data_IF_192612493961
#
_entry.id   IF_192612493961
#
_cell.length_a   1.000
_cell.length_b   1.000
_cell.length_c   1.000
_cell.angle_alpha   90.00
_cell.angle_beta   90.00
_cell.angle_gamma   90.00
#
_symmetry.space_group_name_H-M   'P 1'
#
loop_
_entity.id
_entity.type
_entity.pdbx_description
1 polymer ?
#
# COMPACT_ATOMS: atom_id res chain seq x y z
N UNK A 1 -17.69 -34.76 -39.25
CA UNK A 1 -16.73 -33.85 -38.19
C UNK A 1 -16.94 -32.61 -38.08
N UNK A 2 -17.56 -32.70 -36.99
CA UNK A 2 -17.99 -32.09 -35.33
C UNK A 2 -16.34 -30.88 -35.06
N UNK A 3 -17.58 -30.23 -34.13
CA UNK A 3 -16.79 -30.04 -33.09
C UNK A 3 -16.04 -27.93 -32.71
N UNK A 4 -17.90 -27.13 -33.74
CA UNK A 4 -17.39 -25.93 -33.30
C UNK A 4 -19.07 -25.52 -33.25
N UNK A 5 -19.97 -26.00 -32.61
CA UNK A 5 -21.48 -25.56 -32.08
C UNK A 5 -21.67 -25.99 -30.78
N UNK A 6 -20.80 -25.90 -29.89
CA UNK A 6 -21.00 -26.19 -28.01
C UNK A 6 -21.07 -24.82 -27.81
N UNK A 7 -20.92 -23.51 -27.47
CA UNK A 7 -21.13 -22.78 -26.54
C UNK A 7 -22.13 -21.60 -26.90
N UNK A 8 -22.84 -21.80 -28.09
CA UNK A 8 -24.13 -21.07 -27.97
C UNK A 8 -25.76 -21.99 -27.53
N UNK A 9 -25.82 -22.04 -26.47
CA UNK A 9 -27.02 -22.74 -25.39
C UNK A 9 -26.56 -23.38 -24.53
N UNK A 10 -26.98 -22.56 -23.58
CA UNK A 10 -28.66 -22.70 -22.67
C UNK A 10 -28.42 -21.30 -21.87
N UNK A 11 -28.76 -20.23 -21.76
CA UNK A 11 -29.44 -19.86 -20.17
C UNK A 11 -30.55 -20.53 -20.04
N UNK A 12 -30.66 -21.30 -18.98
CA UNK A 12 -31.66 -22.40 -18.56
C UNK A 12 -33.03 -21.56 -18.99
N UNK A 13 -34.04 -21.49 -19.87
CA UNK A 13 -35.54 -20.54 -19.14
C UNK A 13 -35.41 -21.03 -17.39
N UNK A 14 -35.51 -19.64 -17.08
CA UNK A 14 -35.57 -20.42 -15.60
C UNK A 14 -36.74 -20.11 -14.71
N UNK A 15 -37.43 -21.26 -14.32
CA UNK A 15 -38.66 -21.18 -13.66
C UNK A 15 -38.18 -20.60 -12.17
N UNK A 16 -38.80 -19.31 -12.20
CA UNK A 16 -38.75 -18.32 -11.16
C UNK A 16 -40.07 -17.55 -11.11
N UNK A 17 -40.32 -18.02 -10.00
CA UNK A 17 -42.04 -17.74 -9.68
C UNK A 17 -41.71 -15.83 -9.33
N UNK A 18 -42.25 -15.15 -10.15
CA UNK A 18 -42.05 -13.66 -10.15
C UNK A 18 -40.38 -12.96 -9.78
N UNK A 19 -39.91 -13.55 -10.86
CA UNK A 19 -38.85 -12.51 -10.84
C UNK A 19 -39.65 -10.81 -11.54
N UNK A 20 -39.88 -10.15 -10.86
CA UNK A 20 -40.17 -8.69 -11.09
C UNK A 20 -39.73 -8.06 -12.41
N UNK A 21 -40.38 -7.34 -13.37
CA UNK A 21 -40.28 -7.13 -14.62
C UNK A 21 -38.81 -6.57 -14.59
N UNK A 22 -38.68 -5.48 -13.68
CA UNK A 22 -37.35 -4.61 -13.93
C UNK A 22 -35.92 -5.38 -13.50
N UNK A 23 -35.86 -7.11 -13.14
CA UNK A 23 -34.88 -7.53 -13.08
C UNK A 23 -34.42 -8.16 -14.31
N UNK A 24 -35.34 -8.76 -14.64
CA UNK A 24 -35.98 -9.47 -16.54
C UNK A 24 -35.17 -8.62 -17.04
N UNK A 25 -35.58 -7.16 -17.19
CA UNK A 25 -34.82 -6.49 -17.95
C UNK A 25 -33.01 -6.08 -17.52
N UNK A 26 -32.82 -6.41 -16.55
CA UNK A 26 -31.95 -5.45 -16.38
C UNK A 26 -30.69 -6.65 -16.69
N UNK A 27 -30.98 -7.75 -16.39
CA UNK A 27 -30.48 -9.05 -17.30
C UNK A 27 -29.84 -9.15 -18.41
N UNK A 28 -31.31 -8.60 -19.34
CA UNK A 28 -31.10 -8.85 -20.85
C UNK A 28 -30.38 -7.94 -20.91
N UNK A 29 -30.15 -6.61 -20.60
CA UNK A 29 -29.32 -5.02 -20.94
C UNK A 29 -28.02 -5.28 -20.52
N UNK A 30 -27.56 -5.92 -19.35
CA UNK A 30 -25.95 -7.11 -19.33
C UNK A 30 -25.45 -7.76 -20.29
N UNK A 31 -26.76 -8.40 -20.91
CA UNK A 31 -26.19 -9.35 -22.02
C UNK A 31 -26.12 -8.74 -23.32
N UNK A 32 -26.64 -7.83 -23.85
CA UNK A 32 -27.01 -6.83 -25.18
C UNK A 32 -25.32 -6.38 -24.93
N UNK A 33 -25.16 -5.40 -23.87
CA UNK A 33 -24.18 -4.43 -23.83
C UNK A 33 -22.81 -5.26 -23.84
N UNK A 34 -22.82 -6.45 -23.27
CA UNK A 34 -21.36 -7.11 -23.39
C UNK A 34 -21.30 -7.58 -24.72
N UNK A 35 -22.23 -8.14 -25.62
CA UNK A 35 -22.07 -8.19 -26.73
C UNK A 35 -21.98 -7.03 -27.39
N UNK A 36 -22.39 -6.32 -27.50
CA UNK A 36 -21.93 -4.76 -28.21
C UNK A 36 -20.60 -4.10 -27.75
N UNK A 37 -20.03 -4.29 -26.44
CA UNK A 37 -19.04 -4.04 -26.10
C UNK A 37 -17.67 -5.12 -26.78
N UNK A 38 -18.34 -5.85 -26.85
CA UNK A 38 -17.04 -7.14 -27.74
C UNK A 38 -16.98 -6.73 -29.07
N UNK A 39 -17.86 -6.12 -29.46
CA UNK A 39 -17.87 -5.94 -30.56
C UNK A 39 -16.76 -4.76 -30.68
N UNK A 40 -17.22 -3.67 -30.29
CA UNK A 40 -17.05 -1.89 -30.63
C UNK A 40 -15.40 -1.78 -29.80
N UNK A 41 -15.15 -2.58 -28.89
CA UNK A 41 -13.75 -2.35 -28.06
C UNK A 41 -12.41 -2.60 -29.40
N UNK A 42 -12.72 -3.86 -29.96
CA UNK A 42 -11.61 -4.38 -31.19
C UNK A 42 -11.81 -3.50 -32.50
N UNK A 43 -12.97 -3.25 -32.82
CA UNK A 43 -13.59 -2.78 -33.98
C UNK A 43 -12.34 -1.68 -34.05
N UNK A 44 -12.34 -1.15 -35.59
CA UNK A 44 -10.93 -0.20 -36.02
C UNK A 44 -11.74 1.47 -35.81
N UNK A 45 -11.63 2.29 -35.65
CA UNK A 45 -12.19 3.73 -35.03
C UNK A 45 -12.21 4.42 -36.40
N UNK A 46 -13.79 4.51 -36.84
CA UNK A 46 -13.83 4.97 -38.68
C UNK A 46 -14.31 6.72 -38.47
N UNK A 47 -14.83 7.14 -37.23
CA UNK A 47 -15.14 8.47 -37.11
C UNK A 47 -15.06 8.30 -35.27
N UNK A 48 -14.38 9.02 -34.81
CA UNK A 48 -13.88 9.83 -33.87
C UNK A 48 -14.97 9.87 -33.14
N UNK A 49 -15.37 10.99 -33.74
CA UNK A 49 -16.79 12.13 -33.07
C UNK A 49 -18.09 11.31 -33.10
N UNK A 50 -18.30 10.81 -33.71
CA UNK A 50 -20.09 9.70 -33.87
C UNK A 50 -19.20 8.83 -32.62
N UNK A 51 -18.31 7.81 -32.79
CA UNK A 51 -18.14 7.33 -31.80
C UNK A 51 -18.52 7.40 -30.53
N UNK A 52 -17.26 8.60 -30.07
CA UNK A 52 -17.30 9.44 -29.00
C UNK A 52 -18.98 9.73 -28.36
N UNK A 53 -19.76 10.09 -29.04
CA UNK A 53 -21.17 11.03 -29.20
C UNK A 53 -21.79 9.26 -28.63
N UNK A 54 -21.99 7.98 -29.38
CA UNK A 54 -22.16 7.17 -28.78
C UNK A 54 -21.63 6.24 -27.53
N UNK A 55 -20.68 6.36 -27.31
CA UNK A 55 -20.17 6.18 -25.76
C UNK A 55 -20.19 6.96 -24.93
N UNK A 56 -20.46 8.49 -24.77
CA UNK A 56 -21.09 9.45 -23.82
C UNK A 56 -22.40 8.50 -23.55
N UNK A 57 -23.73 8.63 -24.80
CA UNK A 57 -24.90 7.70 -24.86
C UNK A 57 -24.80 6.54 -23.55
N UNK A 58 -24.37 5.74 -23.96
CA UNK A 58 -23.60 4.34 -23.61
C UNK A 58 -23.24 4.73 -21.87
N UNK A 59 -22.25 5.73 -21.55
CA UNK A 59 -22.13 5.92 -21.02
C UNK A 59 -22.91 6.76 -19.68
N UNK A 60 -23.95 7.30 -19.63
CA UNK A 60 -25.18 7.96 -19.17
C UNK A 60 -26.24 6.77 -18.89
N UNK A 61 -26.13 5.79 -20.05
CA UNK A 61 -27.41 4.28 -19.51
C UNK A 61 -26.58 3.56 -18.27
N UNK A 62 -25.07 3.24 -18.79
CA UNK A 62 -24.27 2.89 -17.56
C UNK A 62 -24.36 3.36 -16.06
N UNK A 63 -23.97 4.55 -15.93
CA UNK A 63 -24.18 5.33 -14.70
C UNK A 63 -25.58 4.56 -14.07
N UNK A 64 -26.58 4.86 -14.63
CA UNK A 64 -27.58 4.68 -14.05
C UNK A 64 -28.14 2.95 -13.70
N UNK A 65 -27.93 2.21 -14.73
CA UNK A 65 -27.81 1.26 -14.43
C UNK A 65 -26.55 0.59 -13.18
N UNK A 66 -25.50 1.37 -12.89
CA UNK A 66 -24.46 0.80 -11.96
C UNK A 66 -25.23 1.48 -10.78
N UNK A 67 -26.25 2.31 -10.46
CA UNK A 67 -26.92 2.60 -9.49
C UNK A 67 -27.98 1.81 -9.01
N UNK A 68 -28.44 0.94 -10.14
CA UNK A 68 -29.66 0.17 -9.82
C UNK A 68 -29.00 -1.17 -9.32
N UNK A 69 -27.52 -1.61 -9.98
CA UNK A 69 -26.82 -2.76 -9.38
C UNK A 69 -26.47 -2.65 -8.24
N UNK A 70 -25.94 -1.56 -7.93
CA UNK A 70 -25.80 -1.33 -6.32
C UNK A 70 -26.58 -1.50 -5.30
N UNK A 71 -27.63 -0.97 -5.70
CA UNK A 71 -29.11 -1.41 -4.85
C UNK A 71 -29.23 -3.01 -4.66
N UNK A 72 -29.19 -3.66 -5.98
CA UNK A 72 -29.28 -4.56 -6.27
C UNK A 72 -28.63 -5.82 -5.50
N UNK A 73 -27.67 -4.92 -5.87
CA UNK A 73 -26.63 -6.47 -4.92
C UNK A 73 -26.24 -6.54 -3.47
N UNK A 74 -26.66 -4.90 -2.75
CA UNK A 74 -26.46 -5.04 -1.78
C UNK A 74 -27.70 -5.65 -0.73
N UNK A 75 -29.34 -5.56 -2.06
CA UNK A 75 -30.23 -6.14 -1.55
C UNK A 75 -30.17 -8.30 -1.27
N UNK A 76 -29.90 -8.52 -2.61
CA UNK A 76 -29.30 -9.72 -3.02
C UNK A 76 -28.37 -10.44 -2.38
N UNK A 77 -27.42 -10.03 -1.88
CA UNK A 77 -26.10 -10.19 -1.26
C UNK A 77 -26.79 -10.75 0.64
N UNK A 78 -27.90 -10.20 1.30
CA UNK A 78 -28.43 -10.88 1.84
C UNK A 78 -30.00 -11.50 1.95
N UNK A 79 -29.73 -11.55 1.10
CA UNK A 79 -31.55 -12.75 0.46
C UNK A 79 -31.02 -14.22 0.73
N UNK A 80 -31.34 -15.08 1.40
CA UNK A 80 -31.18 -16.59 1.81
C UNK A 80 -31.76 -17.34 0.56
N UNK A 81 -32.39 -16.94 -0.98
CA UNK A 81 -33.16 -16.73 -1.78
C UNK A 81 -32.46 -16.80 -2.93
N UNK A 82 -31.38 -15.98 -3.07
CA UNK A 82 -30.89 -15.63 -4.48
C UNK A 82 -29.44 -16.58 -3.99
N UNK A 83 -28.92 -17.15 -5.55
CA UNK A 83 -28.03 -18.22 -4.95
C UNK A 83 -26.75 -17.19 -5.58
N UNK A 84 -25.44 -17.70 -4.53
CA UNK A 84 -24.72 -16.87 -4.12
C UNK A 84 -23.86 -16.90 -5.70
N UNK A 85 -24.02 -17.86 -6.45
CA UNK A 85 -23.15 -18.30 -7.22
C UNK A 85 -23.84 -17.33 -8.59
N UNK A 86 -24.83 -16.72 -8.39
CA UNK A 86 -25.45 -16.23 -9.98
C UNK A 86 -25.04 -14.87 -9.51
N UNK A 87 -25.03 -14.27 -8.34
CA UNK A 87 -24.62 -12.91 -7.58
C UNK A 87 -23.30 -12.72 -8.53
N UNK A 88 -22.02 -13.82 -8.08
CA UNK A 88 -21.09 -13.62 -8.68
C UNK A 88 -20.34 -13.46 -9.85
N UNK A 89 -21.62 -14.13 -10.41
CA UNK A 89 -21.85 -14.12 -12.07
C UNK A 89 -21.93 -12.88 -12.75
N UNK A 90 -23.16 -12.30 -11.97
CA UNK A 90 -23.50 -11.13 -12.27
C UNK A 90 -22.64 -10.27 -11.69
N UNK A 91 -21.82 -10.24 -11.18
CA UNK A 91 -20.86 -8.97 -10.42
C UNK A 91 -19.78 -9.08 -11.64
N UNK A 92 -19.09 -10.20 -11.82
CA UNK A 92 -17.96 -10.49 -12.58
C UNK A 92 -18.80 -9.65 -14.25
N UNK A 93 -20.25 -10.34 -14.85
CA UNK A 93 -20.49 -9.89 -15.46
C UNK A 93 -20.44 -8.14 -15.61
N UNK A 94 -20.98 -7.32 -14.67
CA UNK A 94 -20.84 -5.95 -14.26
C UNK A 94 -19.50 -5.37 -14.43
N UNK A 95 -18.30 -5.98 -14.16
CA UNK A 95 -17.26 -5.83 -13.91
C UNK A 95 -16.35 -5.67 -15.03
N UNK A 96 -16.53 -6.92 -16.22
CA UNK A 96 -16.69 -6.84 -17.62
C UNK A 96 -16.78 -5.66 -18.53
N UNK A 97 -18.14 -5.50 -17.90
CA UNK A 97 -18.87 -4.68 -18.99
C UNK A 97 -18.01 -2.65 -18.48
N UNK A 98 -17.49 -2.99 -17.05
CA UNK A 98 -16.90 -1.64 -16.30
C UNK A 98 -15.56 -1.61 -17.53
N UNK A 99 -14.68 -2.65 -17.53
CA UNK A 99 -13.09 -2.74 -17.93
C UNK A 99 -13.69 -2.83 -19.48
N UNK A 100 -14.68 -3.07 -19.82
CA UNK A 100 -14.58 -3.00 -21.35
C UNK A 100 -14.99 -0.97 -21.63
N UNK A 101 -16.24 -0.87 -21.45
CA UNK A 101 -16.26 0.61 -21.27
C UNK A 101 -15.14 1.41 -20.96
N UNK A 102 -14.29 1.35 -20.15
CA UNK A 102 -12.75 1.91 -19.71
C UNK A 102 -11.87 1.56 -20.67
N UNK A 103 -11.71 0.35 -21.47
CA UNK A 103 -11.21 0.16 -22.49
C UNK A 103 -11.74 0.87 -23.83
N UNK A 104 -12.68 0.94 -24.25
CA UNK A 104 -13.17 1.59 -25.28
C UNK A 104 -12.77 3.40 -25.44
N UNK A 105 -13.19 3.66 -24.19
CA UNK A 105 -12.88 5.64 -23.61
C UNK A 105 -11.35 5.38 -24.04
N UNK A 106 -10.46 4.87 -23.42
CA UNK A 106 -8.63 4.96 -23.86
C UNK A 106 -8.66 4.66 -25.19
N UNK A 107 -9.07 3.86 -26.10
CA UNK A 107 -8.95 3.72 -27.61
C UNK A 107 -9.42 5.45 -28.50
N UNK A 108 -10.88 5.52 -27.51
CA UNK A 108 -11.24 6.71 -28.47
C UNK A 108 -10.12 7.83 -27.97
N UNK A 109 -9.54 7.79 -26.60
CA UNK A 109 -8.63 8.92 -26.11
C UNK A 109 -7.14 8.71 -27.12
N UNK A 110 -6.93 7.67 -26.86
CA UNK A 110 -5.47 7.56 -28.18
C UNK A 110 -5.68 7.18 -29.67
N UNK A 111 -6.98 7.97 -29.97
CA UNK A 111 -6.98 7.99 -31.36
C UNK A 111 -7.37 9.35 -31.80
N UNK A 112 -6.98 10.76 -30.81
CA UNK A 112 -6.60 11.68 -30.77
C UNK A 112 -5.52 12.15 -31.36
N UNK A 113 -5.58 13.16 -32.53
CA UNK A 113 -4.31 12.96 -33.54
C UNK A 113 -3.06 14.17 -32.62
N UNK A 114 -2.14 14.44 -32.86
CA UNK A 114 -0.96 14.83 -32.36
C UNK A 114 -0.64 15.26 -31.13
N UNK A 115 -0.33 16.43 -30.35
CA UNK A 115 -0.25 16.44 -28.91
C UNK A 115 -1.79 16.13 -28.01
N UNK A 116 -2.90 16.56 -28.62
CA UNK A 116 -4.36 15.63 -27.96
C UNK A 116 -4.07 14.67 -28.02
N UNK A 117 -3.87 13.15 -28.36
CA UNK A 117 -3.86 12.22 -28.49
C UNK A 117 -2.44 11.82 -27.05
N UNK A 118 -1.65 12.35 -27.33
CA UNK A 118 -0.50 12.07 -26.60
C UNK A 118 -0.50 12.85 -24.94
N UNK A 119 -1.56 13.87 -24.48
CA UNK A 119 -2.45 14.21 -23.50
C UNK A 119 -3.21 13.32 -22.75
N UNK A 120 -4.16 12.42 -24.33
CA UNK A 120 -4.82 11.62 -23.43
C UNK A 120 -4.30 10.46 -23.04
N UNK A 121 -3.34 9.86 -23.90
CA UNK A 121 -2.57 8.50 -23.63
C UNK A 121 -2.09 8.74 -22.04
N UNK A 122 -1.28 10.14 -21.83
CA UNK A 122 -1.05 10.48 -20.06
C UNK A 122 -1.94 10.57 -19.33
N UNK A 123 -3.18 11.19 -19.88
CA UNK A 123 -4.26 10.77 -19.06
C UNK A 123 -5.03 9.51 -18.49
N UNK A 124 -4.50 8.53 -19.34
CA UNK A 124 -5.44 7.24 -19.48
C UNK A 124 -4.28 6.81 -18.56
N UNK A 125 -3.16 7.08 -18.67
CA UNK A 125 -1.63 6.43 -17.72
C UNK A 125 -1.82 6.42 -16.68
N UNK A 126 -2.29 8.03 -16.54
CA UNK A 126 -1.89 8.55 -14.77
C UNK A 126 -3.36 7.92 -14.17
N UNK A 127 -4.57 7.83 -14.75
CA UNK A 127 -5.90 7.01 -13.98
C UNK A 127 -5.63 5.52 -13.99
N UNK A 128 -4.92 4.81 -14.51
CA UNK A 128 -4.40 3.52 -14.23
C UNK A 128 -3.77 3.19 -12.94
N UNK A 129 -2.79 4.33 -13.09
CA UNK A 129 -2.03 4.38 -11.98
C UNK A 129 -2.73 4.79 -10.74
N UNK A 130 -3.47 5.61 -10.38
CA UNK A 130 -3.94 6.61 -9.31
C UNK A 130 -5.57 5.33 -9.04
N UNK A 131 -6.09 4.69 -10.02
CA UNK A 131 -6.69 3.76 -9.84
C UNK A 131 -6.21 2.27 -9.12
N UNK A 132 -5.01 2.39 -9.74
CA UNK A 132 -4.41 0.78 -9.21
C UNK A 132 -3.86 0.52 -7.47
N UNK A 133 -4.65 -0.05 -6.97
CA UNK A 133 -4.91 -0.51 -5.46
C UNK A 133 -2.86 -0.61 -5.12
N UNK A 134 -3.02 0.19 -4.18
CA UNK A 134 -1.33 -0.09 -3.38
C UNK A 134 -0.72 -1.38 -2.85
N UNK A 135 -2.10 -2.49 -2.95
CA UNK A 135 -1.70 -3.99 -2.61
C UNK A 135 -1.22 -4.18 -1.75
N UNK A 136 -0.88 -3.50 -0.18
CA UNK A 136 -0.15 -4.19 0.73
C UNK A 136 -0.70 -4.84 1.73
N UNK A 137 -0.32 -5.60 2.50
CA UNK A 137 -1.06 -5.76 3.45
C UNK A 137 -0.24 -5.82 4.86
N UNK A 138 -0.24 -4.61 6.07
CA UNK A 138 0.46 -4.67 6.38
C UNK A 138 0.56 -5.95 7.57
N UNK A 139 0.21 -6.93 7.89
CA UNK A 139 0.51 -7.50 8.60
C UNK A 139 0.75 -8.77 8.04
N UNK A 140 1.02 -8.92 6.52
CA UNK A 140 1.79 -10.03 6.24
C UNK A 140 3.36 -9.55 5.46
N UNK A 141 3.69 -8.41 5.47
CA UNK A 141 4.73 -7.94 4.72
C UNK A 141 5.98 -7.53 5.59
N UNK A 142 7.18 -7.87 5.76
CA UNK A 142 8.19 -6.82 6.60
C UNK A 142 8.46 -5.38 6.32
N UNK A 143 8.48 -4.84 7.34
CA UNK A 143 8.95 -3.35 7.25
C UNK A 143 9.92 -3.30 5.94
N UNK A 144 11.24 -3.92 5.91
CA UNK A 144 12.07 -3.89 4.24
C UNK A 144 11.83 -3.83 3.23
N UNK A 145 10.76 -4.96 2.98
CA UNK A 145 9.91 -5.08 2.02
C UNK A 145 8.50 -4.01 1.54
N UNK A 146 8.32 -3.49 2.66
CA UNK A 146 7.31 -2.22 2.39
C UNK A 146 8.42 -1.20 2.01
N UNK A 147 8.63 -0.81 2.68
CA UNK A 147 10.39 0.36 2.16
C UNK A 147 10.64 0.20 0.90
N UNK A 148 11.03 -0.67 0.70
CA UNK A 148 11.09 -1.40 -1.16
C UNK A 148 9.95 -1.34 -2.15
N UNK A 149 8.44 -1.63 -1.59
CA UNK A 149 7.41 -1.42 -2.48
C UNK A 149 7.42 0.37 -2.59
N UNK A 150 6.96 1.01 -1.33
CA UNK A 150 6.81 2.13 -1.68
C UNK A 150 7.88 2.99 -2.36
N UNK A 151 8.94 2.56 -2.05
CA UNK A 151 9.75 3.25 -3.00
C UNK A 151 10.07 2.98 -4.43
N UNK A 152 9.51 1.98 -4.90
CA UNK A 152 9.03 1.75 -6.13
C UNK A 152 7.84 2.23 -6.63
N UNK A 153 6.90 2.35 -5.52
CA UNK A 153 5.46 3.25 -6.22
C UNK A 153 5.92 4.49 -6.52
N UNK A 154 6.86 4.75 -5.59
CA UNK A 154 7.36 6.89 -5.59
C UNK A 154 7.76 6.90 -6.77
N UNK A 155 8.29 5.84 -7.20
CA UNK A 155 9.36 5.83 -8.45
C UNK A 155 8.49 5.86 -9.79
N UNK A 156 7.64 5.24 -9.66
CA UNK A 156 6.65 5.07 -11.11
C UNK A 156 5.75 6.37 -10.96
N UNK A 157 5.33 6.88 -9.68
CA UNK A 157 4.65 8.18 -9.53
C UNK A 157 5.40 8.95 -10.15
N UNK A 158 6.47 9.43 -9.59
CA UNK A 158 7.11 10.81 -10.07
C UNK A 158 7.42 10.39 -11.53
N UNK A 159 7.83 9.41 -11.99
CA UNK A 159 8.28 8.56 -13.31
C UNK A 159 6.94 9.55 -14.13
N UNK A 160 5.77 9.59 -13.91
CA UNK A 160 4.88 9.78 -14.86
C UNK A 160 4.12 11.06 -14.41
N UNK A 161 4.27 11.64 -13.30
CA UNK A 161 3.50 12.88 -12.99
C UNK A 161 4.82 13.98 -12.98
N UNK A 162 6.16 14.11 -13.68
CA UNK A 162 7.15 14.93 -13.47
C UNK A 162 6.42 16.02 -14.51
N UNK A 163 6.28 15.54 -15.59
CA UNK A 163 6.18 16.69 -16.57
C UNK A 163 4.64 17.02 -16.81
N UNK A 164 4.01 17.06 -15.57
CA UNK A 164 2.37 16.85 -14.97
C UNK A 164 1.73 19.01 -15.49
N UNK A 165 3.10 19.61 -15.40
CA UNK A 165 3.05 20.73 -15.95
C UNK A 165 3.29 21.26 -17.13
N UNK A 166 3.98 20.41 -17.74
CA UNK A 166 4.27 20.59 -19.42
C UNK A 166 2.81 19.99 -19.73
N UNK A 167 1.72 19.28 -19.20
CA UNK A 167 0.71 18.28 -20.00
C UNK A 167 -0.23 19.87 -19.51
N UNK A 168 0.11 20.53 -18.24
CA UNK A 168 -1.54 21.19 -18.55
C UNK A 168 -1.21 22.53 -19.07
N UNK A 169 -0.01 22.93 -19.31
CA UNK A 169 0.02 24.44 -20.26
C UNK A 169 0.00 23.34 -21.85
N UNK A 170 0.23 22.60 -22.37
CA UNK A 170 0.26 22.32 -23.42
C UNK A 170 -1.27 22.05 -23.77
N UNK A 171 -2.06 21.32 -22.81
CA UNK A 171 -3.72 21.08 -22.59
C UNK A 171 -4.20 22.55 -22.41
N UNK A 172 -3.69 23.31 -22.26
CA UNK A 172 -4.73 24.78 -22.38
C UNK A 172 -4.01 25.51 -23.49
N UNK A 173 -2.94 25.69 -23.88
CA UNK A 173 -2.54 26.14 -25.40
C UNK A 173 -3.80 25.33 -26.35
N UNK A 174 -4.25 24.05 -26.44
CA UNK A 174 -4.87 23.73 -27.46
C UNK A 174 -6.46 23.89 -27.62
N UNK A 175 -7.11 24.06 -26.09
CA UNK A 175 -8.35 24.13 -25.73
C UNK A 175 -8.31 25.79 -26.80
N UNK A 176 -7.12 26.80 -26.94
CA UNK A 176 -7.52 28.16 -27.16
C UNK A 176 -7.30 27.98 -28.81
N UNK A 177 -7.01 26.96 -29.53
CA UNK A 177 -7.45 26.39 -30.72
C UNK A 177 -8.49 25.92 -31.12
N UNK A 178 -8.88 27.43 -31.93
CA UNK A 178 -10.40 27.15 -32.54
C UNK A 178 -10.53 25.95 -33.65
N UNK A 179 -9.06 25.48 -34.09
CA UNK A 179 -8.88 24.89 -35.27
C UNK A 179 -8.82 23.30 -34.96
N UNK A 180 -8.54 23.31 -33.89
CA UNK A 180 -8.70 21.63 -32.96
C UNK A 180 -10.42 21.57 -32.58
N UNK A 181 -10.73 21.84 -32.34
CA UNK A 181 -12.26 22.10 -32.24
C UNK A 181 -13.03 21.88 -33.10
N UNK A 182 -14.25 20.81 -32.82
CA UNK A 182 -14.63 20.02 -34.12
C UNK A 182 -14.40 20.24 -35.30
N UNK A 183 -12.91 19.74 -35.81
CA UNK A 183 -12.03 19.05 -36.82
C UNK A 183 -10.94 17.71 -36.21
N UNK A 184 -11.33 18.39 -35.09
CA UNK A 184 -9.90 16.74 -34.73
C UNK A 184 -11.18 16.34 -33.24
N UNK A 185 -11.88 17.04 -32.32
CA UNK A 185 -12.32 16.92 -31.02
C UNK A 185 -13.73 16.96 -31.22
N UNK A 186 -14.85 16.70 -30.35
CA UNK A 186 -16.22 17.19 -30.52
C UNK A 186 -16.09 17.57 -28.77
N UNK A 187 -16.41 18.61 -28.46
CA UNK A 187 -16.57 20.26 -27.21
C UNK A 187 -16.84 19.01 -25.84
N UNK A 188 -17.62 18.14 -26.62
CA UNK A 188 -18.35 16.98 -25.00
C UNK A 188 -16.68 16.44 -24.55
N UNK A 189 -15.98 16.08 -25.66
CA UNK A 189 -15.09 14.71 -25.26
C UNK A 189 -13.54 15.85 -24.58
N UNK A 190 -13.73 17.00 -25.36
CA UNK A 190 -12.27 17.65 -24.82
C UNK A 190 -12.76 18.18 -22.98
N UNK A 191 -13.71 18.41 -22.93
CA UNK A 191 -14.75 18.74 -21.61
C UNK A 191 -14.52 17.48 -20.76
N UNK A 192 -14.59 16.64 -21.02
CA UNK A 192 -14.10 15.34 -20.49
C UNK A 192 -13.02 14.92 -19.88
N UNK A 193 -11.91 15.51 -21.03
CA UNK A 193 -10.31 15.37 -20.49
C UNK A 193 -10.14 16.17 -20.11
N UNK A 194 -10.88 17.77 -20.27
CA UNK A 194 -10.53 18.60 -19.06
C UNK A 194 -10.71 18.13 -17.75
N UNK A 195 -11.81 18.01 -17.59
CA UNK A 195 -12.49 17.47 -16.17
C UNK A 195 -12.05 16.32 -15.63
N UNK A 196 -11.21 15.44 -16.13
CA UNK A 196 -10.33 14.12 -15.70
C UNK A 196 -9.20 14.54 -15.62
N UNK A 197 -8.51 15.40 -16.31
CA UNK A 197 -7.63 16.17 -15.77
C UNK A 197 -7.02 16.41 -14.61
N UNK A 198 -8.36 17.59 -14.18
CA UNK A 198 -8.43 18.79 -13.36
C UNK A 198 -8.76 17.58 -11.45
N UNK A 199 -9.36 16.04 -11.99
CA UNK A 199 -9.39 15.36 -10.82
C UNK A 199 -7.90 14.70 -10.49
N UNK A 200 -7.32 14.30 -12.03
CA UNK A 200 -6.37 13.76 -11.82
C UNK A 200 -4.80 14.61 -10.93
N UNK A 201 -5.01 16.12 -11.25
CA UNK A 201 -4.00 16.59 -10.40
C UNK A 201 -4.08 16.83 -8.97
N UNK A 202 -5.44 16.83 -8.37
CA UNK A 202 -5.89 16.62 -6.98
C UNK A 202 -5.67 15.27 -6.94
N UNK A 203 -5.77 14.28 -7.06
CA UNK A 203 -5.40 12.54 -6.72
C UNK A 203 -4.10 12.82 -6.92
N UNK A 204 -3.63 12.71 -7.74
CA UNK A 204 -1.61 12.70 -7.89
C UNK A 204 -1.40 13.35 -6.79
N UNK A 205 -1.64 14.56 -6.47
CA UNK A 205 -0.76 15.05 -5.11
C UNK A 205 -1.08 14.37 -3.78
N UNK A 206 -2.70 14.52 -3.35
CA UNK A 206 -3.02 13.42 -2.69
C UNK A 206 -2.27 11.64 -2.58
N UNK A 207 -2.61 11.48 -3.58
CA UNK A 207 -1.43 10.04 -4.11
C UNK A 207 0.22 10.36 -3.48
N UNK A 208 0.92 11.15 -3.52
CA UNK A 208 2.42 11.53 -3.18
C UNK A 208 2.22 11.95 -1.94
N UNK A 209 2.00 12.66 -1.48
CA UNK A 209 1.81 12.90 -0.07
C UNK A 209 1.51 11.68 0.55
N UNK A 210 0.64 10.76 0.45
CA UNK A 210 0.36 9.25 1.08
C UNK A 210 1.83 8.52 0.92
N UNK A 211 2.43 8.50 -0.07
CA UNK A 211 3.44 7.41 -0.47
C UNK A 211 4.28 7.91 0.12
N UNK A 212 4.65 9.34 0.24
CA UNK A 212 6.02 9.82 1.09
C UNK A 212 5.59 9.49 2.33
N UNK A 213 4.68 9.89 2.97
CA UNK A 213 4.59 9.89 4.65
C UNK A 213 4.50 8.08 4.83
N UNK A 214 3.81 7.15 4.28
CA UNK A 214 4.13 5.75 3.74
C UNK A 214 5.21 5.38 4.31
N UNK A 215 6.82 5.62 3.16
CA UNK A 215 8.12 5.41 2.68
C UNK A 215 8.43 6.12 4.55
N UNK A 216 8.41 6.57 5.19
CA UNK A 216 8.52 7.15 6.54
C UNK A 216 8.43 6.25 7.62
N UNK A 217 6.96 6.06 7.60
CA UNK A 217 6.20 5.31 8.51
C UNK A 217 7.07 4.01 8.23
N UNK A 218 7.12 3.39 7.61
CA UNK A 218 7.91 1.64 7.44
C UNK A 218 9.22 1.91 7.76
N UNK A 219 10.14 2.83 7.42
CA UNK A 219 10.93 3.30 8.25
C UNK A 219 11.65 3.25 9.21
N UNK A 220 10.67 3.77 9.96
CA UNK A 220 10.15 4.17 11.54
C UNK A 220 9.94 2.51 12.00
N UNK A 221 8.89 1.87 11.64
CA UNK A 221 8.82 0.32 11.53
C UNK A 221 9.91 -0.46 12.11
N UNK A 222 10.78 -0.17 11.00
CA UNK A 222 12.35 -0.82 10.56
C UNK A 222 12.80 -0.83 12.23
N UNK A 223 13.25 0.19 12.06
CA UNK A 223 14.13 0.82 13.52
C UNK A 223 13.22 0.23 14.90
N UNK A 224 11.81 0.27 15.17
CA UNK A 224 10.96 -0.29 15.92
C UNK A 224 11.34 -1.91 16.43
N UNK A 225 11.27 -2.38 14.99
CA UNK A 225 12.02 -3.94 15.02
C UNK A 225 13.06 -4.03 15.14
N UNK A 226 14.03 -3.69 14.49
CA UNK A 226 15.19 -3.85 15.37
C UNK A 226 16.19 -3.24 17.04
N UNK A 227 14.78 -2.82 17.26
CA UNK A 227 14.84 -2.60 18.74
C UNK A 227 14.07 -3.49 19.64
N UNK A 228 13.13 -3.61 18.86
CA UNK A 228 12.54 -4.90 19.81
C UNK A 228 13.35 -6.51 19.80
N UNK A 229 13.99 -6.67 18.42
CA UNK A 229 14.55 -7.43 18.36
C UNK A 229 15.69 -7.36 19.50
N UNK A 230 16.57 -6.31 19.49
CA UNK A 230 17.59 -6.41 20.22
C UNK A 230 17.40 -6.42 21.82
N UNK A 231 16.10 -5.91 22.26
CA UNK A 231 16.31 -5.76 23.62
C UNK A 231 15.36 -7.47 23.70
N UNK A 232 14.86 -8.03 22.83
CA UNK A 232 14.54 -9.57 23.19
C UNK A 232 15.84 -10.53 22.98
N UNK A 233 17.09 -10.16 22.69
CA UNK A 233 18.40 -10.53 22.33
C UNK A 233 18.90 -10.14 23.63
N UNK A 234 18.57 -9.19 24.54
CA UNK A 234 19.31 -8.75 25.94
C UNK A 234 18.42 -9.46 26.83
N UNK A 235 17.13 -9.99 26.28
CA UNK A 235 16.41 -10.88 27.33
C UNK A 235 16.51 -12.21 27.53
N UNK A 236 17.56 -12.79 26.43
CA UNK A 236 17.94 -14.20 26.91
C UNK A 236 18.91 -14.68 28.30
N UNK A 237 18.95 -15.62 28.55
CA UNK A 237 20.32 -15.99 30.24
C UNK A 237 21.34 -15.74 29.35
N UNK A 238 21.85 -14.66 30.63
CA UNK A 238 23.12 -14.06 30.20
C UNK A 238 24.21 -15.72 30.72
N UNK A 239 24.93 -15.93 29.57
CA UNK A 239 26.09 -17.10 29.81
C UNK A 239 27.17 -17.04 30.86
N UNK A 240 27.75 -17.50 30.28
CA UNK A 240 29.60 -16.99 31.71
C UNK A 240 30.19 -15.41 31.19
N UNK A 241 30.84 -14.68 31.86
CA UNK A 241 31.83 -13.52 32.16
C UNK A 241 31.56 -12.66 30.69
N UNK A 242 32.64 -13.48 30.15
CA UNK A 242 32.64 -13.36 28.10
C UNK A 242 31.62 -13.47 27.33
N UNK A 243 30.85 -14.06 27.94
CA UNK A 243 29.56 -13.74 26.96
C UNK A 243 28.36 -12.74 27.31
N UNK A 244 28.99 -12.05 28.37
CA UNK A 244 28.14 -11.09 29.51
C UNK A 244 29.00 -9.88 28.83
N UNK A 245 30.03 -9.92 28.73
CA UNK A 245 31.04 -8.88 28.33
C UNK A 245 30.67 -8.39 26.96
N UNK A 246 30.66 -9.79 25.72
CA UNK A 246 30.30 -9.39 24.75
C UNK A 246 28.78 -9.03 24.02
N UNK A 247 27.72 -9.37 24.98
CA UNK A 247 26.61 -8.35 24.79
C UNK A 247 26.70 -7.20 25.37
N UNK A 248 27.42 -6.78 26.36
CA UNK A 248 27.51 -5.03 26.72
C UNK A 248 28.39 -4.66 25.82
N UNK A 249 29.02 -5.05 25.07
CA UNK A 249 30.29 -4.40 24.23
C UNK A 249 29.20 -3.90 22.99
N UNK A 250 27.89 -4.91 22.61
CA UNK A 250 27.63 -4.88 21.53
C UNK A 250 26.33 -3.93 21.80
N UNK A 251 25.86 -3.99 23.37
CA UNK A 251 25.03 -2.43 23.41
C UNK A 251 25.49 -1.27 23.20
N UNK A 252 26.71 -1.39 23.92
CA UNK A 252 27.30 -0.41 23.72
C UNK A 252 27.69 0.20 22.25
N UNK A 253 27.74 -0.42 21.57
CA UNK A 253 27.97 -0.35 19.95
C UNK A 253 26.53 0.44 19.25
N UNK A 254 25.70 -0.28 19.62
CA UNK A 254 24.33 -0.40 19.41
C UNK A 254 23.74 1.26 19.60
N UNK A 255 23.78 1.66 20.87
CA UNK A 255 23.46 2.54 21.77
C UNK A 255 24.01 3.99 21.78
N UNK A 256 25.02 3.68 21.67
CA UNK A 256 25.76 5.05 21.84
C UNK A 256 26.63 5.37 20.47
N UNK A 257 27.31 4.36 19.69
CA UNK A 257 28.00 4.31 18.50
C UNK A 257 26.98 4.96 17.10
N UNK A 258 25.94 3.58 17.52
CA UNK A 258 24.82 3.48 16.32
C UNK A 258 24.00 4.45 16.68
N UNK A 259 23.44 4.83 17.62
CA UNK A 259 22.64 5.92 18.30
C UNK A 259 21.29 5.11 18.06
N UNK A 260 21.36 3.76 17.62
CA UNK A 260 19.77 3.42 16.92
C UNK A 260 18.11 4.03 17.69
N UNK A 261 18.36 4.27 19.02
CA UNK A 261 16.99 4.93 19.61
C UNK A 261 16.91 6.09 18.79
N UNK A 262 18.20 7.41 18.62
CA UNK A 262 17.91 8.41 18.07
C UNK A 262 17.42 8.34 16.18
N UNK A 263 17.72 7.37 16.13
CA UNK A 263 17.36 7.37 14.52
C UNK A 263 15.75 7.83 14.54
N UNK A 264 14.88 7.16 15.30
CA UNK A 264 14.07 6.86 15.25
C UNK A 264 13.16 8.40 15.76
N UNK A 265 14.18 9.01 16.77
CA UNK A 265 13.94 10.61 17.04
C UNK A 265 13.86 11.96 16.11
N UNK A 266 14.96 11.53 15.36
CA UNK A 266 15.36 12.46 14.19
C UNK A 266 14.39 12.02 13.27
N UNK A 267 13.41 11.12 13.09
CA UNK A 267 12.56 10.80 11.83
C UNK A 267 11.08 11.47 12.20
N UNK A 268 11.13 11.70 13.25
CA UNK A 268 9.87 12.23 14.17
C UNK A 268 9.32 13.76 13.58
N UNK A 269 9.94 14.39 13.80
CA UNK A 269 9.30 15.95 12.88
C UNK A 269 8.82 16.08 11.53
N UNK A 270 10.06 14.93 10.63
CA UNK A 270 9.62 14.82 9.13
C UNK A 270 8.18 13.94 8.99
N UNK A 271 8.37 13.27 9.75
CA UNK A 271 6.78 11.93 9.92
C UNK A 271 5.73 12.49 9.99
N UNK A 272 5.96 14.05 11.19
CA UNK A 272 4.74 14.92 11.50
C UNK A 272 4.39 15.46 10.53
N UNK A 273 5.45 16.10 9.96
CA UNK A 273 4.92 17.05 8.93
C UNK A 273 3.98 16.51 7.85
N UNK A 274 4.97 15.75 7.04
CA UNK A 274 4.27 14.93 6.17
C UNK A 274 2.61 14.20 6.66
N UNK A 275 2.67 13.56 7.43
CA UNK A 275 0.95 13.36 7.64
C UNK A 275 -0.01 14.79 7.69
N UNK A 276 0.70 16.01 8.20
CA UNK A 276 0.34 16.95 7.99
C UNK A 276 -0.23 17.42 6.64
N UNK A 277 0.86 17.53 6.18
CA UNK A 277 0.92 17.48 4.62
C UNK A 277 -0.51 16.82 4.04
N UNK A 278 -0.24 15.28 3.86
CA UNK A 278 -1.32 14.58 3.69
C UNK A 278 -2.65 14.74 4.04
N UNK A 279 -3.32 15.48 5.49
CA UNK A 279 -4.38 15.49 6.16
C UNK A 279 -5.31 16.73 5.31
N UNK A 280 -4.35 17.86 5.42
CA UNK A 280 -4.62 19.05 4.90
C UNK A 280 -4.89 19.08 3.34
N UNK A 281 -3.82 18.65 2.35
CA UNK A 281 -4.29 18.27 1.19
C UNK A 281 -5.90 17.79 1.11
N UNK A 282 -5.77 16.54 1.19
CA UNK A 282 -7.05 16.05 1.44
C UNK A 282 -8.21 16.30 1.56
N UNK A 283 -8.40 17.48 2.31
CA UNK A 283 -9.28 17.94 3.26
C UNK A 283 -10.34 16.47 3.79
N UNK A 284 -9.10 16.06 4.93
CA UNK A 284 -9.32 14.37 5.28
C UNK A 284 -10.11 15.34 6.62
N UNK A 285 -11.27 14.09 7.08
CA UNK A 285 -12.01 14.40 8.46
C UNK A 285 -11.12 15.01 8.96
N UNK A 286 -11.69 15.65 10.29
CA UNK A 286 -10.37 16.36 11.12
C UNK A 286 -9.98 14.71 12.40
N UNK A 287 -11.34 13.95 11.94
CA UNK A 287 -11.07 12.33 12.39
C UNK A 287 -9.85 11.81 12.07
N UNK A 288 -9.16 11.97 10.83
CA UNK A 288 -7.91 11.48 10.34
C UNK A 288 -6.55 12.02 10.49
N UNK A 289 -7.02 13.54 10.64
CA UNK A 289 -5.95 14.24 11.25
C UNK A 289 -5.46 14.08 12.66
N UNK A 290 -6.54 13.58 13.67
CA UNK A 290 -6.68 13.19 15.14
C UNK A 290 -5.54 11.88 15.36
N UNK A 291 -6.26 10.98 14.50
CA UNK A 291 -5.30 9.27 13.90
C UNK A 291 -3.55 9.70 13.84
N UNK A 292 -3.52 10.86 13.11
CA UNK A 292 -2.14 10.93 13.00
C UNK A 292 -1.47 11.17 14.05
N UNK A 293 -2.05 12.29 14.71
CA UNK A 293 -1.27 12.86 15.19
C UNK A 293 -1.40 12.18 17.03
N UNK A 294 -2.10 10.55 16.89
CA UNK A 294 -1.99 9.92 17.85
C UNK A 294 -1.01 9.02 17.42
N UNK A 295 -1.10 8.65 16.53
CA UNK A 295 -0.16 7.64 15.79
C UNK A 295 1.28 8.33 16.22
N UNK A 296 1.76 9.73 16.22
CA UNK A 296 2.74 10.20 16.47
C UNK A 296 3.38 9.89 18.07
N UNK A 297 1.90 10.81 18.74
CA UNK A 297 2.49 10.09 20.39
C UNK A 297 2.54 8.91 20.77
N UNK A 298 2.07 8.36 20.34
CA UNK A 298 2.60 6.48 20.16
C UNK A 298 3.50 5.86 19.50
N UNK A 299 4.04 7.02 18.80
CA UNK A 299 5.53 6.86 18.41
C UNK A 299 6.76 7.08 19.71
N UNK A 300 5.87 7.95 20.10
CA UNK A 300 6.86 8.84 21.32
C UNK A 300 6.72 7.83 22.48
N UNK A 301 5.65 7.40 22.85
CA UNK A 301 5.60 6.66 23.84
C UNK A 301 6.29 5.45 23.80
N UNK A 302 5.76 4.67 22.86
CA UNK A 302 6.69 3.37 22.63
C UNK A 302 8.02 3.77 22.79
N UNK A 303 9.12 4.73 22.18
CA UNK A 303 10.57 4.92 22.03
C UNK A 303 10.36 5.22 23.54
N UNK A 304 9.71 5.94 24.33
CA UNK A 304 10.24 6.40 26.30
C UNK A 304 10.46 5.31 26.74
N UNK A 305 9.41 4.08 26.37
CA UNK A 305 9.49 2.51 27.19
C UNK A 305 10.60 2.04 26.65
N UNK A 306 10.78 1.83 25.38
CA UNK A 306 12.40 1.33 24.78
C UNK A 306 12.75 2.11 25.61
N UNK A 307 13.35 2.91 25.80
CA UNK A 307 14.54 3.91 26.35
C UNK A 307 14.21 3.70 28.25
N UNK A 308 13.51 3.52 28.55
CA UNK A 308 13.69 2.68 30.10
C UNK A 308 14.20 1.44 30.07
N UNK A 309 13.49 0.05 29.14
CA UNK A 309 14.08 -0.69 29.55
C UNK A 309 15.65 -0.83 28.77
N UNK A 310 15.94 0.08 27.77
CA UNK A 310 17.63 -0.18 27.46
C UNK A 310 18.32 0.09 28.65
N UNK A 311 17.97 0.86 29.48
CA UNK A 311 18.79 1.05 30.58
C UNK A 311 18.86 0.80 31.79
N UNK A 312 17.64 -0.29 32.13
CA UNK A 312 17.25 -1.34 33.06
C UNK A 312 18.27 -2.17 32.51
N UNK A 313 18.51 -2.89 31.22
CA UNK A 313 19.47 -3.82 30.65
C UNK A 313 20.97 -3.40 30.81
N UNK A 314 21.32 -2.10 30.20
CA UNK A 314 22.30 -1.58 30.53
C UNK A 314 22.70 -2.29 32.08
N UNK A 315 21.64 -1.41 33.14
CA UNK A 315 22.38 -1.96 34.62
C UNK A 315 22.67 -3.20 35.14
N UNK A 316 21.53 -4.15 34.41
CA UNK A 316 21.19 -5.34 34.51
C UNK A 316 23.07 -6.26 33.79
N UNK A 317 23.10 -5.52 32.90
CA UNK A 317 24.30 -6.28 32.58
C UNK A 317 25.44 -6.25 33.35
N UNK A 318 25.82 -4.75 33.52
CA UNK A 318 27.11 -4.08 34.44
C UNK A 318 26.86 -4.90 35.88
N UNK A 319 25.82 -4.78 36.34
CA UNK A 319 25.93 -5.60 37.58
C UNK A 319 26.20 -7.28 37.40
N UNK A 320 25.87 -8.53 36.39
CA UNK A 320 25.99 -9.53 35.92
C UNK A 320 27.36 -9.55 35.87
N UNK A 321 28.01 -8.58 34.99
CA UNK A 321 29.84 -8.38 34.59
C UNK A 321 30.61 -8.47 36.39
N UNK A 322 30.07 -7.56 37.06
CA UNK A 322 30.57 -6.98 38.24
C UNK A 322 30.59 -8.34 39.29
N UNK A 323 28.76 -9.10 39.33
CA UNK A 323 29.04 -9.91 39.93
C UNK A 323 29.95 -11.40 39.62
N UNK A 324 29.83 -11.52 38.02
CA UNK A 324 30.69 -12.59 37.73
C UNK A 324 32.33 -12.06 38.34
N UNK A 325 32.73 -11.13 38.43
CA UNK A 325 34.67 -10.60 38.33
C UNK A 325 34.50 -10.85 39.86
N UNK A 326 33.54 -10.59 40.80
CA UNK A 326 33.73 -10.77 42.23
C UNK A 326 33.85 -12.30 42.60
N UNK A 327 33.06 -12.99 41.98
CA UNK A 327 32.78 -14.55 41.66
C UNK A 327 34.61 -14.99 41.13
N UNK A 328 34.92 -15.01 40.21
CA UNK A 328 36.48 -15.33 40.01
C UNK A 328 37.30 -14.70 41.21
N UNK A 329 37.49 -13.86 41.65
CA UNK A 329 37.89 -13.22 42.45
C UNK A 329 38.07 -14.02 43.54
N UNK A 330 36.79 -14.31 44.13
CA UNK A 330 36.81 -15.76 45.79
C UNK A 330 36.94 -16.67 45.31
N UNK A 331 36.68 -17.47 43.71
CA UNK A 331 37.00 -18.00 43.20
C UNK A 331 38.75 -18.34 43.33
N UNK A 332 39.20 -17.72 43.08
CA UNK A 332 40.99 -17.92 42.43
C UNK A 332 41.02 -18.03 43.93
N UNK A 333 40.76 -16.83 45.47
CA UNK A 333 40.97 -16.75 46.35
C UNK A 333 41.03 -18.12 47.10
N UNK A 334 40.01 -18.99 46.85
CA UNK A 334 39.91 -20.27 47.69
C UNK A 334 40.24 -21.47 46.77
N UNK A 335 40.85 -21.16 45.79
CA UNK A 335 41.90 -22.17 44.84
C UNK A 335 43.17 -21.83 45.55
N UNK A 336 43.80 -20.72 45.89
CA UNK A 336 44.91 -20.67 46.35
C UNK A 336 44.93 -21.11 47.74
N UNK A 337 43.88 -20.99 48.70
CA UNK A 337 43.78 -21.42 49.61
C UNK A 337 44.16 -22.51 50.07
N UNK A 338 43.05 -23.50 49.01
CA UNK A 338 43.12 -24.76 49.24
C UNK A 338 44.27 -26.01 48.51
N UNK A 339 45.04 -24.97 47.49
CA UNK A 339 46.40 -25.11 46.90
C UNK A 339 47.61 -25.46 48.15
N UNK A 340 47.23 -24.25 48.93
CA UNK A 340 48.46 -23.90 50.21
C UNK A 340 48.44 -25.20 51.04
N UNK A 341 46.95 -24.91 51.74
CA UNK A 341 46.44 -26.42 52.00
C UNK A 341 47.04 -27.72 52.42
N UNK A 342 47.03 -28.27 50.97
CA UNK A 342 47.51 -29.31 50.62
C UNK A 342 49.06 -29.20 50.58
N UNK A 343 49.39 -28.55 49.94
CA UNK A 343 50.97 -28.22 49.96
C UNK A 343 51.72 -28.89 51.42
N UNK A 344 50.92 -27.98 52.56
CA UNK A 344 51.11 -27.56 54.15
C UNK A 344 51.01 -29.43 54.60
N UNK A 345 49.87 -30.04 53.71
CA UNK A 345 49.24 -31.05 54.19
C UNK A 345 50.85 -32.56 53.79
N UNK A 346 50.89 -32.18 52.48
CA UNK A 346 52.19 -33.24 51.84
C UNK A 346 53.56 -33.02 52.15
N UNK A 347 53.75 -32.30 52.81
CA UNK A 347 55.37 -31.67 53.37
C UNK A 347 55.10 -32.19 54.98
N UNK A 348 53.98 -32.19 55.71
CA UNK A 348 53.87 -32.82 56.90
C UNK A 348 53.90 -34.10 56.69
N UNK A 349 53.39 -35.01 55.92
CA UNK A 349 53.43 -36.53 55.49
C UNK A 349 55.04 -36.74 54.61
N UNK A 350 55.57 -35.87 54.10
CA UNK A 350 57.15 -36.65 53.55
C UNK A 350 57.84 -36.49 54.64
N UNK A 351 57.71 -34.97 55.44
CA UNK A 351 58.54 -35.40 56.65
C UNK A 351 58.57 -36.28 58.07
N UNK A 352 57.29 -37.09 58.22
CA UNK A 352 56.82 -37.91 59.27
C UNK A 352 57.64 -39.70 58.37
N UNK A 353 57.91 -39.67 56.96
CA UNK A 353 59.12 -40.74 56.69
C UNK A 353 60.27 -40.29 56.78
#
# INVERSE_FOLDING_TARGET
>A
MTYVAQFSRRFPDLPFGSVNKEHGEFLRWIADIRQRLAIVVDAPIQDIIAEYKEYVKLLKQFIEKQKHWKVFERKESKSPHFPGEKLKELRDAFDDITIRMNRWRCKLDSSLPGKLGQIADWINTAEQILARPLGFDRLKSSPEENIQRFNQLNQEHVAIFNDKESILRSFQSLKRDASVINKQISLEHLTNLNERLDIIMNASEERGRFLDFEELHWKVQKFFEQLEYFIMELNKKQGDIHHTERLYDEFKRKIYEEKLPNCIESLLPELTRRSQSYTQLGKKDDQVAREFHIYGENIRKTLKSFNVDLKAKEHMLQETISGWKVYHNLYDSLENWLNEGEHVLRRSSEEKL
#
